data_IF_262439458037
#
_entry.id   IF_262439458037
#
_cell.length_a   1.000
_cell.length_b   1.000
_cell.length_c   1.000
_cell.angle_alpha   90.00
_cell.angle_beta   90.00
_cell.angle_gamma   90.00
#
_symmetry.space_group_name_H-M   'P 1'
#
loop_
_entity.id
_entity.type
_entity.pdbx_description
1 polymer ?
#
# COMPACT_ATOMS: atom_id res chain seq x y z
N UNK A 1 20.69 25.41 17.71
CA UNK A 1 19.64 24.29 18.69
C UNK A 1 18.67 23.48 16.93
N UNK A 2 19.17 22.25 16.50
CA UNK A 2 18.33 21.06 15.60
C UNK A 2 16.73 21.69 15.90
N UNK A 3 16.16 21.86 14.91
CA UNK A 3 14.88 22.11 14.99
C UNK A 3 13.92 21.35 14.92
N UNK A 4 13.45 20.50 16.16
CA UNK A 4 12.30 19.54 15.95
C UNK A 4 11.12 20.28 15.78
N UNK A 5 10.91 19.46 14.75
CA UNK A 5 9.38 20.56 14.24
C UNK A 5 8.37 20.31 14.86
N UNK A 6 7.41 21.10 15.82
CA UNK A 6 6.29 20.69 16.81
C UNK A 6 6.86 19.28 18.12
N UNK A 7 8.07 19.75 18.33
CA UNK A 7 8.56 18.62 19.09
C UNK A 7 8.59 17.46 18.97
N UNK A 8 8.66 16.95 17.06
CA UNK A 8 9.24 15.86 16.51
C UNK A 8 10.32 15.59 16.09
N UNK A 9 11.04 14.63 16.69
CA UNK A 9 12.34 14.29 15.90
C UNK A 9 11.60 13.16 14.96
N UNK A 10 12.29 13.73 13.89
CA UNK A 10 12.14 13.58 12.11
C UNK A 10 13.74 12.50 11.47
N UNK A 11 12.92 11.33 10.88
CA UNK A 11 14.00 10.87 10.19
C UNK A 11 12.89 11.06 8.77
N UNK A 12 14.31 11.14 7.59
CA UNK A 12 13.58 10.53 6.59
C UNK A 12 14.24 9.31 5.55
N UNK A 13 14.18 8.23 5.11
CA UNK A 13 14.14 7.09 4.42
C UNK A 13 14.64 7.52 3.09
N UNK A 14 15.65 7.66 2.62
CA UNK A 14 15.52 7.41 0.56
C UNK A 14 16.16 6.37 0.29
N UNK A 15 15.18 5.25 -0.43
CA UNK A 15 16.07 4.25 -0.86
C UNK A 15 16.46 4.88 -2.79
N UNK A 16 18.09 4.68 -2.82
CA UNK A 16 18.66 4.80 -3.70
C UNK A 16 19.21 3.51 -5.01
N UNK A 17 18.75 3.40 -5.64
CA UNK A 17 19.19 2.82 -6.68
C UNK A 17 19.88 3.26 -8.31
N UNK A 18 20.97 3.51 -8.80
CA UNK A 18 21.68 3.95 -9.56
C UNK A 18 20.81 5.35 -9.78
N UNK A 19 20.94 6.32 -8.46
CA UNK A 19 20.47 7.78 -8.84
C UNK A 19 21.86 8.62 -8.61
N UNK A 20 22.96 8.48 -9.22
CA UNK A 20 23.89 9.30 -8.96
C UNK A 20 24.01 10.76 -9.45
N UNK A 21 22.93 11.02 -10.40
CA UNK A 21 22.66 12.04 -10.62
C UNK A 21 21.69 13.20 -10.10
N UNK A 22 20.15 12.42 -9.59
CA UNK A 22 19.38 13.42 -9.00
C UNK A 22 19.55 13.11 -7.56
N UNK A 23 19.86 12.36 -6.84
CA UNK A 23 20.42 12.14 -5.22
C UNK A 23 20.81 13.44 -4.72
N UNK A 24 21.57 14.23 -5.03
CA UNK A 24 21.99 15.29 -5.04
C UNK A 24 21.10 16.59 -4.78
N UNK A 25 20.48 16.79 -5.25
CA UNK A 25 19.10 17.71 -5.59
C UNK A 25 18.12 17.14 -4.76
N UNK A 26 17.94 15.79 -4.81
CA UNK A 26 16.82 15.33 -3.96
C UNK A 26 17.21 15.85 -2.38
N UNK A 27 18.57 15.12 -1.69
CA UNK A 27 18.68 15.72 -0.51
C UNK A 27 18.69 17.28 -0.34
N UNK A 28 19.42 18.02 -1.43
CA UNK A 28 19.80 19.28 -0.71
C UNK A 28 18.34 20.30 -0.81
N UNK A 29 17.04 19.77 -1.51
CA UNK A 29 15.82 20.14 -1.46
C UNK A 29 15.07 20.23 0.17
N UNK A 30 15.69 18.86 1.04
CA UNK A 30 14.99 18.39 2.41
C UNK A 30 15.06 19.52 3.49
N UNK A 31 13.68 19.60 3.77
CA UNK A 31 14.00 20.75 4.87
C UNK A 31 14.71 21.07 6.08
N UNK A 32 15.14 22.09 6.55
CA UNK A 32 16.12 21.97 7.65
C UNK A 32 15.50 21.05 9.37
N UNK A 33 13.98 21.28 9.38
CA UNK A 33 13.74 20.74 9.93
C UNK A 33 13.91 18.99 10.14
N UNK A 34 13.98 18.45 8.93
CA UNK A 34 14.21 16.99 9.54
C UNK A 34 15.93 16.50 9.85
N UNK A 35 15.33 15.75 10.68
CA UNK A 35 16.77 15.30 11.76
C UNK A 35 17.74 14.94 11.24
N UNK A 36 17.10 13.67 10.46
CA UNK A 36 17.42 12.58 10.24
C UNK A 36 17.64 12.41 8.65
N UNK A 37 18.64 12.07 7.75
CA UNK A 37 18.88 11.85 6.63
C UNK A 37 19.35 10.41 5.93
N UNK A 38 18.31 9.15 6.32
CA UNK A 38 18.47 7.71 6.34
C UNK A 38 18.94 7.58 4.18
N UNK A 39 20.03 8.18 3.74
CA UNK A 39 19.70 7.20 2.08
C UNK A 39 20.32 5.97 2.51
N UNK A 40 19.41 5.03 1.77
CA UNK A 40 19.86 3.70 1.80
C UNK A 40 20.22 3.02 0.30
N UNK A 41 21.27 3.14 0.14
CA UNK A 41 22.08 2.54 -1.56
C UNK A 41 21.97 1.09 -1.34
N UNK A 42 21.12 0.57 -2.55
CA UNK A 42 20.65 -0.78 -2.68
C UNK A 42 21.53 -1.20 -3.76
N UNK A 43 22.97 -1.27 -4.01
CA UNK A 43 23.92 -2.02 -4.59
C UNK A 43 24.16 -1.26 -5.48
N UNK A 44 23.94 -0.29 -5.76
CA UNK A 44 24.15 0.79 -7.03
C UNK A 44 25.38 0.64 -7.85
N UNK A 45 25.15 0.06 -9.37
CA UNK A 45 25.92 -0.48 -10.49
C UNK A 45 27.12 1.42 -10.90
N UNK A 46 26.08 2.46 -10.50
CA UNK A 46 26.48 3.51 -10.81
C UNK A 46 27.77 4.18 -9.79
N UNK A 47 28.19 5.52 -9.72
CA UNK A 47 28.50 6.15 -8.72
C UNK A 47 27.33 6.46 -7.55
N UNK A 48 26.43 6.17 -7.49
CA UNK A 48 25.26 6.74 -6.39
C UNK A 48 26.58 6.71 -5.29
N UNK A 49 27.05 5.86 -4.55
CA UNK A 49 27.50 5.68 -3.07
C UNK A 49 28.94 6.69 -2.88
N UNK A 50 29.46 6.71 -4.32
CA UNK A 50 30.54 7.53 -4.32
C UNK A 50 29.89 8.96 -4.14
N UNK A 51 28.79 9.70 -4.58
CA UNK A 51 28.52 10.53 -4.36
C UNK A 51 27.60 10.87 -2.88
N UNK A 52 26.60 9.67 -2.18
CA UNK A 52 25.95 9.96 -1.07
C UNK A 52 27.52 10.43 -0.34
N UNK A 53 28.81 9.64 -0.30
CA UNK A 53 30.04 9.50 0.27
C UNK A 53 29.85 10.92 0.38
N UNK A 54 30.40 11.64 -0.25
CA UNK A 54 30.96 13.24 -0.70
C UNK A 54 30.10 13.92 0.11
N UNK A 55 28.56 13.94 -0.16
CA UNK A 55 27.09 14.99 0.21
C UNK A 55 27.59 14.30 1.94
N UNK A 56 27.33 13.40 2.87
CA UNK A 56 28.19 12.55 3.91
C UNK A 56 29.09 13.67 4.84
N UNK A 57 29.83 14.44 3.88
CA UNK A 57 30.93 14.98 4.53
C UNK A 57 30.63 16.45 4.45
N UNK A 58 29.46 17.08 4.29
CA UNK A 58 28.91 18.26 4.17
C UNK A 58 27.55 18.51 4.95
N UNK A 59 27.31 17.68 4.95
CA UNK A 59 26.01 17.57 5.92
C UNK A 59 25.90 16.19 6.88
N UNK A 60 25.96 17.05 8.29
CA UNK A 60 25.71 15.76 9.61
C UNK A 60 24.62 15.34 9.60
N UNK A 61 23.42 15.60 9.00
CA UNK A 61 22.01 14.95 9.26
C UNK A 61 22.37 13.52 8.59
N UNK A 62 22.91 13.77 7.15
CA UNK A 62 23.46 13.03 6.49
C UNK A 62 23.56 10.77 6.81
N UNK A 63 23.09 10.34 6.91
CA UNK A 63 23.62 9.18 7.24
C UNK A 63 23.31 7.87 5.90
N UNK A 64 24.65 7.14 5.70
CA UNK A 64 24.48 6.50 4.35
C UNK A 64 24.88 4.97 5.13
N UNK A 65 23.39 4.23 4.35
CA UNK A 65 23.10 2.34 4.55
C UNK A 65 23.56 2.01 3.15
N UNK A 66 24.56 1.29 3.36
CA UNK A 66 25.09 0.26 2.01
C UNK A 66 24.64 -0.98 1.68
N UNK A 67 23.89 -1.68 1.08
CA UNK A 67 22.98 -2.82 1.19
C UNK A 67 23.70 -3.35 -0.19
N UNK A 68 24.47 -5.05 0.36
CA UNK A 68 25.49 -5.75 -0.21
C UNK A 68 24.95 -6.17 -1.84
N UNK A 69 23.76 -6.31 -1.15
CA UNK A 69 22.62 -6.91 -2.38
C UNK A 69 21.62 -5.96 -2.81
N UNK A 70 21.12 -6.25 -4.20
CA UNK A 70 19.78 -4.96 -4.57
C UNK A 70 18.50 -5.82 -4.17
N UNK A 71 18.13 -5.63 -3.20
CA UNK A 71 16.57 -5.65 -2.25
C UNK A 71 15.55 -5.32 -2.98
N UNK A 72 15.56 -4.79 -3.63
CA UNK A 72 14.68 -3.41 -4.28
C UNK A 72 13.97 -2.33 -3.37
N UNK A 73 12.98 -1.89 -4.06
CA UNK A 73 12.51 -0.33 -3.65
C UNK A 73 12.43 -0.76 -1.78
N UNK A 74 11.18 -1.47 -1.64
CA UNK A 74 10.82 -2.07 -0.51
C UNK A 74 11.91 -2.54 0.51
N UNK A 75 12.66 -3.45 0.20
CA UNK A 75 13.61 -3.62 0.69
C UNK A 75 14.79 -2.79 1.40
N UNK A 76 15.23 -1.92 0.80
CA UNK A 76 16.25 -0.76 0.67
C UNK A 76 15.02 0.40 1.93
N UNK A 77 13.66 0.26 1.86
CA UNK A 77 13.30 1.35 2.82
C UNK A 77 12.65 0.16 4.00
N UNK A 78 12.63 -0.99 4.32
CA UNK A 78 13.17 -1.51 5.00
C UNK A 78 14.42 -1.39 5.64
N UNK A 79 14.93 -1.45 5.34
CA UNK A 79 16.34 -1.33 5.78
C UNK A 79 16.46 -0.48 6.19
N UNK A 80 16.19 0.89 6.19
CA UNK A 80 15.86 2.27 6.09
C UNK A 80 15.30 1.99 7.35
N UNK A 81 14.18 2.06 7.63
CA UNK A 81 13.01 1.26 8.89
C UNK A 81 13.76 0.92 10.07
N UNK A 82 15.00 -0.13 9.71
CA UNK A 82 15.15 -0.75 10.92
C UNK A 82 16.06 -0.27 11.26
N UNK A 83 17.28 0.72 10.63
CA UNK A 83 18.31 1.59 10.53
C UNK A 83 17.60 2.83 11.72
N UNK A 84 16.10 3.43 10.82
CA UNK A 84 16.01 4.57 12.26
C UNK A 84 15.51 4.05 13.64
N UNK A 85 14.88 2.72 13.67
CA UNK A 85 14.54 2.52 14.49
C UNK A 85 15.67 2.28 15.97
N UNK A 86 16.38 1.43 14.89
CA UNK A 86 17.63 1.21 15.72
C UNK A 86 18.93 2.41 16.23
N UNK A 87 18.66 3.58 15.41
CA UNK A 87 19.69 4.26 15.81
C UNK A 87 19.40 6.04 15.53
N UNK A 88 18.27 5.96 15.74
CA UNK A 88 17.74 7.76 16.12
C UNK A 88 16.45 7.17 17.22
N UNK A 89 15.91 8.61 17.38
CA UNK A 89 15.11 8.86 18.25
C UNK A 89 13.92 9.04 17.34
N UNK A 90 13.13 9.13 16.20
CA UNK A 90 12.76 9.75 15.28
C UNK A 90 11.58 9.41 15.75
N UNK A 91 10.10 10.07 16.13
CA UNK A 91 8.84 9.49 16.13
C UNK A 91 8.13 9.54 14.60
N UNK A 92 8.37 10.17 13.75
CA UNK A 92 7.90 10.59 11.81
C UNK A 92 8.89 10.02 11.21
N UNK A 93 8.82 8.91 10.92
CA UNK A 93 9.84 8.16 9.15
C UNK A 93 9.20 8.55 8.47
N UNK A 94 9.88 9.22 7.79
CA UNK A 94 9.23 10.04 6.13
C UNK A 94 10.10 9.07 4.81
N UNK A 95 9.44 8.50 4.11
CA UNK A 95 9.62 8.52 2.57
C UNK A 95 9.69 9.25 1.21
N UNK A 96 10.97 9.03 1.12
CA UNK A 96 11.25 10.15 -0.28
C UNK A 96 12.01 9.09 -1.04
N UNK A 97 11.53 9.55 -2.74
CA UNK A 97 11.90 8.86 -3.28
C UNK A 97 13.61 9.45 -3.74
N UNK A 98 14.29 8.66 -4.44
CA UNK A 98 15.51 9.46 -4.65
C UNK A 98 15.82 10.02 -5.95
N UNK A 99 15.02 10.06 -7.08
CA UNK A 99 14.60 10.60 -8.15
C UNK A 99 14.18 11.37 -8.61
N UNK A 100 14.00 12.43 -7.18
CA UNK A 100 13.58 13.53 -7.22
C UNK A 100 12.57 14.61 -7.98
N UNK A 101 11.35 13.39 -8.30
CA UNK A 101 10.09 13.56 -8.47
C UNK A 101 9.14 13.53 -7.79
N UNK A 102 9.31 13.96 -6.12
CA UNK A 102 8.75 14.47 -5.61
C UNK A 102 8.86 15.57 -4.87
N UNK A 103 7.98 16.85 -4.88
CA UNK A 103 8.24 17.67 -4.80
C UNK A 103 8.21 17.77 -3.03
N UNK A 104 9.69 17.94 -2.44
CA UNK A 104 9.58 17.87 -0.79
C UNK A 104 9.48 19.25 -0.15
N UNK A 105 8.86 19.85 -0.76
CA UNK A 105 7.92 21.34 0.08
C UNK A 105 6.61 20.61 0.66
N UNK A 106 5.90 19.71 0.10
CA UNK A 106 4.81 19.37 0.55
C UNK A 106 5.09 18.42 1.83
N UNK A 107 6.36 17.70 2.30
CA UNK A 107 6.43 16.90 3.44
C UNK A 107 6.04 17.90 4.57
N UNK A 108 6.18 19.35 4.82
CA UNK A 108 5.85 19.96 6.57
C UNK A 108 4.18 19.85 6.39
N UNK A 109 3.78 20.22 5.24
CA UNK A 109 2.36 19.53 5.06
C UNK A 109 1.62 18.32 5.44
N UNK A 110 2.20 17.60 4.74
CA UNK A 110 1.98 16.11 5.17
C UNK A 110 1.98 15.99 6.68
N UNK A 111 3.49 16.42 7.43
CA UNK A 111 3.71 16.26 8.83
C UNK A 111 3.14 16.96 9.84
N UNK A 112 2.00 18.07 9.26
CA UNK A 112 0.68 18.80 10.17
C UNK A 112 0.00 17.80 9.72
N UNK A 113 -0.34 17.30 9.09
CA UNK A 113 -1.37 16.65 9.14
C UNK A 113 -1.28 15.24 9.82
N UNK A 114 0.07 14.66 9.86
CA UNK A 114 0.28 13.46 10.86
C UNK A 114 0.06 13.74 12.46
N UNK A 115 0.44 15.16 12.94
CA UNK A 115 0.40 15.78 13.94
C UNK A 115 -1.27 15.87 14.07
N UNK A 116 -1.96 16.67 13.06
CA UNK A 116 -3.63 17.28 13.95
C UNK A 116 -4.08 15.91 13.47
N UNK A 117 -4.06 15.41 12.51
CA UNK A 117 -5.11 14.17 12.57
C UNK A 117 -4.77 12.64 13.25
N UNK A 118 -3.42 13.01 14.41
CA UNK A 118 -2.88 11.87 14.82
C UNK A 118 -3.08 10.91 13.79
N UNK A 119 -2.50 10.47 12.72
CA UNK A 119 -2.69 9.94 11.78
C UNK A 119 -1.24 8.44 11.80
N UNK A 120 -1.39 7.63 11.71
CA UNK A 120 -0.39 6.77 12.05
C UNK A 120 0.40 6.59 10.83
N UNK A 121 0.20 6.84 9.22
CA UNK A 121 0.69 6.95 8.31
C UNK A 121 -0.03 8.39 7.19
N UNK A 122 0.41 8.97 6.55
CA UNK A 122 0.00 9.73 5.85
C UNK A 122 0.66 9.68 4.53
N UNK A 123 0.02 9.48 3.17
CA UNK A 123 0.33 9.37 2.17
C UNK A 123 -0.15 10.31 1.24
N UNK A 124 1.22 10.98 0.33
CA UNK A 124 0.86 11.51 -0.63
C UNK A 124 -0.17 10.79 -1.64
N UNK A 125 -1.01 11.55 -2.30
CA UNK A 125 -1.84 11.12 -3.37
C UNK A 125 -2.01 12.36 -4.34
N UNK A 126 -2.19 11.50 -5.28
CA UNK A 126 -1.43 12.18 -7.36
C UNK A 126 -3.39 13.04 -7.22
N UNK A 127 -4.10 12.13 -7.17
CA UNK A 127 -5.64 11.59 -7.96
C UNK A 127 -6.43 12.49 -7.13
N UNK A 128 -6.21 13.70 -6.44
CA UNK A 128 -7.06 14.37 -6.10
C UNK A 128 -7.48 15.54 -7.16
N UNK A 129 -6.31 15.94 -8.27
CA UNK A 129 -6.25 16.61 -9.60
C UNK A 129 -7.16 16.13 -10.40
N UNK A 130 -8.61 16.14 -10.68
CA UNK A 130 -8.69 16.18 -12.48
C UNK A 130 -8.35 16.12 -13.13
N UNK A 131 -7.12 16.58 -13.47
CA UNK A 131 -6.03 17.09 -14.50
C UNK A 131 -5.16 16.02 -14.94
N UNK A 132 -5.16 14.92 -14.12
CA UNK A 132 -4.11 13.75 -14.10
C UNK A 132 -5.05 12.67 -14.95
N UNK A 133 -6.26 13.18 -14.66
CA UNK A 133 -7.48 11.70 -15.54
C UNK A 133 -7.41 12.52 -16.78
N UNK A 134 -7.30 13.59 -17.47
CA UNK A 134 -7.92 14.30 -18.61
C UNK A 134 -6.63 14.11 -19.90
N UNK A 135 -5.89 13.77 -19.70
CA UNK A 135 -4.57 13.45 -20.44
C UNK A 135 -4.87 11.97 -20.70
N UNK A 136 -5.06 10.83 -19.91
CA UNK A 136 -5.22 9.69 -20.41
C UNK A 136 -6.07 8.99 -21.06
N UNK A 137 -5.32 8.05 -21.72
CA UNK A 137 -6.86 7.25 -22.75
C UNK A 137 -7.65 6.24 -21.86
N UNK A 138 -8.78 6.37 -21.87
CA UNK A 138 -10.42 5.82 -21.20
C UNK A 138 -10.10 4.69 -20.89
N UNK A 139 -9.32 3.61 -21.63
CA UNK A 139 -9.15 1.88 -21.02
C UNK A 139 -7.59 2.22 -20.22
N UNK A 140 -7.00 2.97 -19.81
CA UNK A 140 -6.19 3.02 -18.96
C UNK A 140 -6.45 3.76 -17.67
N UNK A 141 -7.45 4.66 -17.72
CA UNK A 141 -8.79 5.14 -16.75
C UNK A 141 -9.25 4.04 -16.07
N UNK A 142 -9.82 3.28 -17.04
CA UNK A 142 -10.83 2.29 -16.40
C UNK A 142 -10.17 1.23 -15.92
N UNK A 143 -8.57 0.77 -16.29
CA UNK A 143 -8.03 -0.27 -15.77
C UNK A 143 -7.22 0.36 -14.45
N UNK A 144 -6.91 1.73 -14.24
CA UNK A 144 -6.89 1.88 -13.17
C UNK A 144 -8.08 2.10 -12.16
N UNK A 145 -9.06 3.09 -12.25
CA UNK A 145 -10.11 2.38 -11.56
C UNK A 145 -10.34 1.27 -10.95
N UNK A 146 -10.35 -0.25 -11.71
CA UNK A 146 -10.42 -1.47 -11.21
C UNK A 146 -9.63 -2.09 -10.79
N UNK A 147 -7.94 -1.94 -10.82
CA UNK A 147 -7.06 -1.74 -10.05
C UNK A 147 -6.95 -1.39 -8.81
N UNK A 148 -7.37 -0.03 -8.92
CA UNK A 148 -7.51 0.59 -7.38
C UNK A 148 -8.66 -0.14 -6.46
N UNK A 149 -10.14 0.16 -6.99
CA UNK A 149 -10.76 -0.71 -6.48
C UNK A 149 -10.74 -2.09 -5.72
N UNK A 150 -9.89 -3.06 -6.60
CA UNK A 150 -9.21 -4.49 -6.22
C UNK A 150 -8.49 -4.44 -4.96
N UNK A 151 -7.57 -3.84 -5.17
CA UNK A 151 -6.17 -2.64 -4.10
C UNK A 151 -7.11 -2.41 -2.93
N UNK A 152 -8.45 -1.75 -2.90
CA UNK A 152 -9.08 -1.46 -1.78
C UNK A 152 -9.43 -2.25 -0.91
N UNK A 153 -10.39 -3.28 -1.53
CA UNK A 153 -10.43 -5.02 -1.25
C UNK A 153 -9.25 -5.18 -0.46
N UNK A 154 -8.34 -5.81 -1.42
CA UNK A 154 -7.01 -6.53 -0.78
C UNK A 154 -6.47 -5.62 0.89
N UNK A 155 -5.99 -4.46 0.87
CA UNK A 155 -5.59 -3.68 1.89
C UNK A 155 -6.52 -3.14 2.92
N UNK A 156 -7.85 -3.50 2.57
CA UNK A 156 -8.65 -2.94 3.70
C UNK A 156 -8.94 -1.19 3.68
N UNK A 157 -8.29 -0.57 3.58
CA UNK A 157 -8.18 0.95 2.98
C UNK A 157 -9.32 1.52 2.12
N UNK A 158 -10.50 1.60 2.16
CA UNK A 158 -11.49 2.52 1.30
C UNK A 158 -11.39 3.73 0.70
N UNK A 159 -11.11 4.61 1.73
CA UNK A 159 -10.41 6.04 1.73
C UNK A 159 -9.62 6.45 0.83
N UNK A 160 -8.26 5.41 1.02
CA UNK A 160 -7.17 5.74 0.07
C UNK A 160 -7.49 5.81 -1.76
N UNK A 161 -6.51 6.70 -2.03
CA UNK A 161 -6.99 7.12 -3.67
C UNK A 161 -5.97 6.67 -4.45
N UNK A 162 -4.60 7.49 -4.23
CA UNK A 162 -3.13 6.59 -4.91
C UNK A 162 -2.66 5.38 -4.04
N UNK A 163 -2.68 4.35 -4.20
CA UNK A 163 -1.94 3.47 -3.64
C UNK A 163 -0.70 3.05 -4.10
N UNK A 164 -0.34 3.67 -4.94
CA UNK A 164 0.90 3.34 -5.66
C UNK A 164 2.24 4.25 -5.53
N UNK A 165 1.89 5.52 -4.83
CA UNK A 165 2.75 6.85 -4.49
C UNK A 165 3.19 5.68 -2.59
N UNK A 166 4.52 6.46 -3.21
CA UNK A 166 5.31 5.70 -1.78
C UNK A 166 5.64 6.73 -0.63
N UNK A 167 5.58 8.26 -1.34
CA UNK A 167 6.29 9.28 -0.28
C UNK A 167 5.04 9.33 0.84
N UNK A 168 5.31 9.40 1.97
CA UNK A 168 4.75 9.88 3.09
C UNK A 168 5.44 9.81 4.37
N UNK A 169 4.96 9.84 5.72
CA UNK A 169 5.07 10.13 7.12
C UNK A 169 4.37 8.61 7.67
N UNK A 170 5.64 7.62 8.67
CA UNK A 170 4.67 6.62 8.92
C UNK A 170 5.27 7.09 10.73
N UNK A 171 4.68 6.63 11.40
CA UNK A 171 4.38 6.33 12.95
C UNK A 171 5.47 5.41 13.48
N UNK A 172 6.79 5.86 14.58
CA UNK A 172 7.45 5.20 14.41
C UNK A 172 6.88 3.57 15.33
N UNK A 173 5.79 3.68 16.49
CA UNK A 173 5.25 2.67 16.90
C UNK A 173 4.52 1.42 16.23
N UNK A 174 3.92 2.32 14.72
CA UNK A 174 3.23 1.62 14.16
C UNK A 174 4.86 0.50 13.32
N UNK A 175 5.31 1.18 12.40
CA UNK A 175 6.32 0.60 12.43
C UNK A 175 7.29 -0.62 12.83
N UNK A 176 7.34 -0.58 14.08
CA UNK A 176 7.82 -1.52 15.12
C UNK A 176 6.56 -2.83 15.38
N UNK A 177 5.62 -2.62 14.90
CA UNK A 177 4.48 -3.67 14.88
C UNK A 177 4.23 -4.42 13.99
N UNK A 178 4.61 -3.92 12.90
CA UNK A 178 4.53 -4.44 11.35
C UNK A 178 5.21 -5.97 11.40
N UNK A 179 4.62 -6.86 10.58
CA UNK A 179 5.70 -8.00 10.00
C UNK A 179 6.01 -7.50 9.09
N UNK A 180 7.25 -7.12 8.49
CA UNK A 180 7.92 -6.78 7.49
C UNK A 180 7.75 -8.52 6.60
N UNK A 181 8.29 -9.68 7.57
CA UNK A 181 8.04 -11.08 6.64
C UNK A 181 6.73 -11.41 5.36
N UNK A 182 5.74 -10.22 5.43
CA UNK A 182 4.93 -10.14 4.92
C UNK A 182 4.75 -9.17 3.68
N UNK A 183 5.51 -8.03 3.85
CA UNK A 183 5.87 -7.68 3.17
C UNK A 183 6.70 -7.44 1.79
N UNK A 184 6.39 -7.37 0.29
CA UNK A 184 7.41 -7.63 -0.47
C UNK A 184 8.41 -6.56 -0.82
N UNK A 185 9.25 -7.39 -1.44
CA UNK A 185 10.67 -5.82 -1.07
C UNK A 185 10.91 -5.07 -2.33
N UNK A 186 9.73 -5.92 -3.69
CA UNK A 186 9.74 -5.26 -5.32
C UNK A 186 8.47 -4.22 -5.36
N UNK A 187 8.19 -4.45 -6.70
CA UNK A 187 6.85 -4.39 -6.89
C UNK A 187 5.54 -3.93 -6.47
N UNK A 188 5.75 -4.93 -5.63
CA UNK A 188 4.43 -4.94 -4.74
C UNK A 188 4.52 -4.31 -3.09
N UNK A 189 5.75 -3.74 -3.35
CA UNK A 189 5.98 -3.06 -1.84
C UNK A 189 4.74 -2.44 -1.08
N UNK A 190 4.10 -1.30 -1.77
CA UNK A 190 3.16 -0.15 -1.33
C UNK A 190 1.96 -0.96 -0.97
N UNK A 191 1.27 -1.61 -2.25
CA UNK A 191 0.15 -2.77 -1.93
C UNK A 191 0.25 -3.58 -0.50
N UNK A 192 1.65 -4.32 -0.38
CA UNK A 192 1.80 -5.38 0.45
C UNK A 192 2.18 -4.45 2.34
N UNK A 193 2.65 -3.32 1.89
CA UNK A 193 2.86 -2.36 3.04
C UNK A 193 1.43 -2.03 3.36
N UNK A 194 0.56 -1.39 2.96
CA UNK A 194 -1.08 -1.07 3.25
C UNK A 194 -1.84 -2.42 3.91
N UNK A 195 -1.33 -3.58 3.53
CA UNK A 195 -1.77 -4.76 3.71
C UNK A 195 -1.18 -4.89 5.14
N UNK A 196 0.14 -4.99 5.32
CA UNK A 196 0.48 -5.05 6.79
C UNK A 196 0.07 -3.80 7.89
N UNK A 197 0.06 -2.81 7.32
CA UNK A 197 -0.62 -1.77 8.06
C UNK A 197 -2.00 -1.83 8.28
N UNK A 198 -3.03 -2.34 7.83
CA UNK A 198 -4.48 -2.68 7.94
C UNK A 198 -4.46 -4.27 8.99
N UNK A 199 -3.40 -4.89 8.85
CA UNK A 199 -3.46 -5.79 9.93
C UNK A 199 -3.22 -5.34 11.57
N UNK A 200 -2.36 -4.70 11.54
CA UNK A 200 -2.27 -3.28 12.91
C UNK A 200 -2.82 -2.65 12.86
N UNK A 201 -4.13 -1.99 12.73
CA UNK A 201 -5.24 -1.41 12.72
C UNK A 201 -4.82 0.07 12.62
N UNK A 202 -3.87 0.43 11.68
CA UNK A 202 -3.55 1.93 11.56
C UNK A 202 -3.99 2.80 10.83
N UNK A 203 -4.41 4.17 11.20
CA UNK A 203 -5.11 4.87 10.88
C UNK A 203 -4.12 5.59 9.34
N UNK A 204 -4.36 5.36 8.08
CA UNK A 204 -3.92 5.94 7.22
C UNK A 204 -4.91 6.80 6.73
N UNK A 205 -3.94 8.27 6.47
CA UNK A 205 -4.86 9.06 5.40
C UNK A 205 -4.11 9.83 4.20
N UNK A 206 -4.75 9.93 3.05
CA UNK A 206 -4.29 10.82 1.93
C UNK A 206 -3.94 12.09 2.13
N UNK A 207 -2.84 12.66 1.60
CA UNK A 207 -2.60 14.04 1.71
C UNK A 207 -2.45 14.18 0.04
N UNK A 208 -3.64 15.77 -0.46
CA UNK A 208 -3.58 16.04 -1.34
C UNK A 208 -2.26 16.90 -1.99
N UNK A 209 -1.27 16.22 -3.15
CA UNK A 209 -0.10 16.63 -3.78
C UNK A 209 -0.47 16.69 -5.19
N UNK A 210 0.04 17.97 -5.53
CA UNK A 210 0.40 18.22 -7.18
C UNK A 210 1.28 16.68 -8.04
N UNK A 211 0.36 16.02 -9.04
CA UNK A 211 1.45 15.29 -10.23
C UNK A 211 2.52 15.88 -10.91
N UNK A 212 3.72 15.65 -10.64
CA UNK A 212 4.91 16.05 -11.53
C UNK A 212 5.40 14.79 -12.84
N UNK A 213 4.58 14.83 -13.46
CA UNK A 213 5.24 14.11 -14.43
C UNK A 213 6.00 14.31 -15.20
N UNK A 214 7.04 13.78 -15.11
CA UNK A 214 8.63 13.81 -15.81
C UNK A 214 8.03 13.74 -17.26
N UNK A 215 9.72 13.72 -18.52
CA UNK A 215 9.22 13.57 -19.28
C UNK A 215 9.45 11.50 -19.76
N UNK A 216 9.50 10.88 -19.13
CA UNK A 216 9.48 9.66 -18.98
C UNK A 216 8.15 8.65 -19.39
N UNK A 217 9.12 8.30 -20.83
CA UNK A 217 7.71 7.18 -21.66
C UNK A 217 7.54 5.78 -20.49
N UNK A 218 6.49 5.57 -20.47
CA UNK A 218 6.40 4.94 -19.24
C UNK A 218 6.83 3.10 -20.24
N UNK A 219 7.41 2.72 -20.35
CA UNK A 219 7.81 0.95 -20.63
C UNK A 219 6.94 -0.21 -19.69
N UNK A 220 5.96 0.56 -19.12
CA UNK A 220 5.47 -0.64 -18.57
C UNK A 220 4.74 -1.79 -19.87
N UNK A 221 4.58 -3.12 -19.84
CA UNK A 221 4.17 -4.39 -20.79
C UNK A 221 2.21 -4.26 -19.82
N UNK A 222 1.28 -3.74 -20.28
CA UNK A 222 -0.12 -3.75 -19.42
C UNK A 222 -0.08 -5.02 -18.76
N UNK A 223 -0.41 -5.98 -19.91
CA UNK A 223 -1.04 -7.28 -19.94
C UNK A 223 -0.38 -7.92 -18.64
N UNK A 224 1.47 -8.38 -18.80
CA UNK A 224 1.63 -9.18 -17.49
C UNK A 224 1.87 -8.38 -16.26
N UNK A 225 1.82 -6.85 -16.34
CA UNK A 225 1.71 -6.04 -15.09
C UNK A 225 0.52 -6.55 -14.25
N UNK A 226 -0.46 -6.44 -15.32
CA UNK A 226 -2.36 -6.63 -14.51
C UNK A 226 -2.13 -7.94 -13.84
N UNK A 227 -1.39 -8.90 -14.61
CA UNK A 227 -1.72 -10.20 -13.94
C UNK A 227 -1.29 -10.79 -12.70
N UNK A 228 0.07 -9.73 -12.66
CA UNK A 228 1.23 -9.93 -11.31
C UNK A 228 0.08 -8.96 -10.14
N UNK A 229 -0.22 -7.72 -10.56
CA UNK A 229 -1.23 -7.29 -9.34
C UNK A 229 -2.30 -7.45 -9.01
N UNK A 230 -2.57 -8.40 -10.18
CA UNK A 230 -4.12 -9.55 -9.88
C UNK A 230 -3.41 -10.54 -8.71
N UNK A 231 -2.38 -11.62 -8.84
CA UNK A 231 -2.12 -12.06 -7.98
C UNK A 231 -1.56 -11.67 -6.56
N UNK A 232 -1.02 -10.44 -6.50
CA UNK A 232 -0.69 -9.32 -5.25
C UNK A 232 -1.47 -9.05 -4.48
N UNK A 233 -2.61 -8.33 -5.26
CA UNK A 233 -4.08 -8.52 -4.41
C UNK A 233 -4.55 -9.62 -4.24
N UNK A 234 -4.83 -10.45 -4.84
CA UNK A 234 -5.44 -11.36 -4.27
C UNK A 234 -5.00 -12.42 -3.33
N UNK A 235 -3.39 -12.65 -2.83
CA UNK A 235 -2.65 -13.05 -2.27
C UNK A 235 -2.55 -11.89 -0.76
N UNK A 236 -2.56 -10.36 -0.78
CA UNK A 236 -2.82 -9.63 0.14
C UNK A 236 -4.18 -9.91 1.24
N UNK A 237 -5.28 -10.27 -0.10
CA UNK A 237 -6.70 -10.53 0.60
C UNK A 237 -6.83 -11.35 1.65
N UNK A 238 -6.15 -12.55 1.37
CA UNK A 238 -6.46 -13.65 1.95
C UNK A 238 -5.96 -13.59 3.28
N UNK A 239 -4.45 -12.91 3.22
CA UNK A 239 -3.25 -12.67 4.26
C UNK A 239 -4.29 -11.76 5.06
N UNK A 240 -4.35 -10.71 4.71
CA UNK A 240 -5.06 -9.38 5.73
C UNK A 240 -6.07 -10.51 6.21
N UNK A 241 -7.57 -11.03 5.58
CA UNK A 241 -8.44 -11.96 6.21
C UNK A 241 -7.68 -12.59 6.80
N UNK A 242 -7.04 -13.40 7.02
CA UNK A 242 -6.04 -14.29 7.92
C UNK A 242 -5.57 -13.76 9.14
N UNK A 243 -4.55 -13.20 9.17
CA UNK A 243 -4.01 -12.43 10.29
C UNK A 243 -4.72 -11.42 10.89
N UNK A 244 -5.89 -10.49 10.26
CA UNK A 244 -6.70 -9.59 10.73
C UNK A 244 -7.55 -10.28 11.37
N UNK A 245 -8.66 -11.14 10.94
CA UNK A 245 -9.58 -11.54 10.92
C UNK A 245 -9.97 -13.29 11.35
N UNK A 246 -9.11 -13.87 11.36
CA UNK A 246 -8.79 -15.16 12.39
C UNK A 246 -8.35 -15.69 13.22
N UNK A 247 -7.00 -15.07 12.86
CA UNK A 247 -5.90 -15.07 13.71
C UNK A 247 -5.88 -14.26 15.51
N UNK A 248 -6.15 -13.29 14.92
CA UNK A 248 -6.33 -12.18 16.13
C UNK A 248 -7.90 -12.69 17.12
N UNK A 249 -8.89 -13.49 16.45
CA UNK A 249 -9.87 -13.09 17.31
C UNK A 249 -11.21 -13.35 16.42
N UNK A 250 -11.72 -14.86 16.46
CA UNK A 250 -12.59 -14.93 15.01
C UNK A 250 -13.87 -13.65 15.05
N UNK A 251 -13.11 -12.98 14.33
CA UNK A 251 -14.01 -11.90 13.72
C UNK A 251 -15.55 -11.82 13.10
N UNK A 252 -16.29 -11.15 13.06
CA UNK A 252 -17.80 -11.74 12.19
C UNK A 252 -17.53 -11.64 10.52
N UNK A 253 -16.28 -10.69 10.22
CA UNK A 253 -15.93 -10.64 8.88
C UNK A 253 -15.56 -11.57 8.45
N UNK A 254 -14.77 -12.41 9.08
CA UNK A 254 -14.25 -13.95 8.48
C UNK A 254 -15.36 -14.98 9.00
N UNK A 255 -16.65 -15.07 9.63
CA UNK A 255 -17.17 -15.83 9.77
C UNK A 255 -18.33 -15.80 8.69
N UNK A 256 -18.67 -14.64 8.54
CA UNK A 256 -19.63 -14.16 6.93
C UNK A 256 -19.20 -14.40 5.88
N UNK A 257 -17.80 -13.99 5.65
CA UNK A 257 -17.05 -14.44 4.39
C UNK A 257 -17.06 -16.13 4.30
N UNK A 258 -16.70 -16.76 5.22
CA UNK A 258 -16.67 -18.05 4.83
C UNK A 258 -17.71 -19.10 5.06
N UNK A 259 -18.65 -18.35 5.47
CA UNK A 259 -19.75 -19.04 5.49
C UNK A 259 -20.93 -18.76 4.03
N UNK A 260 -20.43 -17.26 3.28
CA UNK A 260 -21.07 -16.84 1.81
C UNK A 260 -20.31 -17.88 1.17
N UNK A 261 -19.08 -17.82 1.32
CA UNK A 261 -17.94 -18.81 0.17
C UNK A 261 -18.59 -20.49 0.16
N UNK A 262 -18.83 -21.09 1.65
CA UNK A 262 -18.95 -22.05 1.57
C UNK A 262 -20.81 -22.61 0.90
N UNK A 263 -21.86 -21.56 1.00
CA UNK A 263 -23.15 -21.65 0.05
C UNK A 263 -23.00 -21.08 -0.94
N UNK A 264 -22.02 -20.29 -1.62
CA UNK A 264 -21.60 -20.15 -2.94
C UNK A 264 -21.59 -21.52 -3.60
N UNK A 265 -20.19 -22.40 -2.88
CA UNK A 265 -19.96 -23.48 -3.66
C UNK A 265 -20.79 -24.57 -3.30
N UNK A 266 -22.00 -24.32 -2.83
CA UNK A 266 -23.09 -25.68 -2.64
C UNK A 266 -23.55 -25.00 -3.81
N UNK A 267 -24.18 -24.09 -3.63
CA UNK A 267 -25.11 -23.29 -5.03
C UNK A 267 -24.98 -23.57 -6.92
N UNK A 268 -23.14 -23.25 -6.39
CA UNK A 268 -22.65 -24.41 -8.09
C UNK A 268 -22.80 -25.62 -8.15
N UNK A 269 -22.11 -26.25 -7.35
CA UNK A 269 -22.79 -27.37 -7.47
C UNK A 269 -23.98 -28.09 -8.01
N UNK A 270 -25.10 -27.38 -6.97
CA UNK A 270 -26.32 -27.91 -7.23
C UNK A 270 -26.59 -27.50 -8.88
N UNK A 271 -26.45 -26.42 -8.72
CA UNK A 271 -26.58 -25.86 -10.51
C UNK A 271 -25.98 -26.31 -11.67
N UNK A 272 -24.61 -26.73 -11.34
CA UNK A 272 -23.62 -27.57 -12.24
C UNK A 272 -24.75 -28.79 -12.49
N UNK A 273 -24.84 -29.89 -11.23
CA UNK A 273 -25.50 -30.83 -11.20
C UNK A 273 -26.77 -31.16 -12.27
N UNK A 274 -27.80 -30.27 -11.91
CA UNK A 274 -29.01 -29.96 -12.46
C UNK A 274 -28.64 -29.66 -14.22
N UNK A 275 -27.71 -28.91 -14.58
CA UNK A 275 -27.07 -28.24 -15.96
C UNK A 275 -26.89 -30.13 -16.61
N UNK A 276 -26.22 -30.47 -16.26
CA UNK A 276 -25.57 -32.06 -16.48
C UNK A 276 -27.01 -32.91 -16.62
N UNK A 277 -27.97 -33.01 -15.78
CA UNK A 277 -29.38 -33.96 -15.67
C UNK A 277 -29.61 -33.35 -17.25
N UNK A 278 -29.94 -31.72 -17.41
CA UNK A 278 -30.67 -31.52 -18.16
C UNK A 278 -29.77 -31.67 -19.52
N UNK A 279 -28.69 -31.47 -19.66
CA UNK A 279 -27.94 -32.24 -20.93
C UNK A 279 -27.81 -33.34 -21.35
N UNK A 280 -27.70 -34.27 -20.11
CA UNK A 280 -27.02 -35.61 -20.51
C UNK A 280 -28.20 -36.91 -20.21
N UNK A 281 -29.72 -36.22 -19.18
CA UNK A 281 -30.57 -37.01 -19.44
C UNK A 281 -31.87 -36.52 -19.73
N UNK A 282 -31.70 -35.24 -20.47
CA UNK A 282 -32.61 -34.31 -21.38
C UNK A 282 -34.11 -34.16 -20.06
N UNK A 283 -33.49 -34.53 -19.00
CA UNK A 283 -34.70 -33.99 -18.14
C UNK A 283 -34.84 -32.44 -17.70
N UNK A 284 -35.86 -31.56 -17.70
CA UNK A 284 -36.29 -30.37 -17.49
C UNK A 284 -36.19 -30.11 -15.91
N UNK A 285 -35.28 -29.47 -15.20
CA UNK A 285 -35.36 -29.08 -13.90
C UNK A 285 -36.83 -28.57 -13.56
N UNK A 286 -37.24 -29.34 -12.28
CA UNK A 286 -38.26 -28.51 -11.65
C UNK A 286 -38.08 -27.36 -11.27
N UNK A 287 -39.02 -26.24 -10.86
CA UNK A 287 -39.34 -25.05 -10.18
C UNK A 287 -38.48 -25.40 -8.61
N UNK A 288 -39.24 -26.74 -7.63
CA UNK A 288 -38.47 -26.87 -6.60
C UNK A 288 -36.75 -26.78 -6.83
N UNK A 289 -36.34 -27.84 -7.59
CA UNK A 289 -34.95 -28.08 -7.64
C UNK A 289 -34.01 -27.04 -7.90
N UNK A 290 -34.84 -26.43 -9.06
CA UNK A 290 -33.54 -24.51 -9.50
C UNK A 290 -33.79 -23.87 -8.55
N UNK A 291 -35.06 -23.60 -7.05
CA UNK A 291 -35.22 -23.21 -6.04
C UNK A 291 -33.61 -23.63 -5.05
N UNK A 292 -33.31 -24.56 -4.74
CA UNK A 292 -32.96 -25.67 -4.03
C UNK A 292 -31.37 -25.07 -4.34
N UNK A 293 -30.78 -24.72 -5.64
CA UNK A 293 -29.22 -23.78 -6.09
C UNK A 293 -29.52 -22.39 -5.94
N UNK A 294 -31.20 -21.76 -5.92
CA UNK A 294 -30.76 -20.48 -6.11
C UNK A 294 -30.73 -19.81 -4.43
N UNK A 295 -31.36 -20.44 -3.79
CA UNK A 295 -31.36 -19.94 -2.24
C UNK A 295 -29.85 -20.09 -1.54
N UNK A 296 -29.45 -20.87 -1.70
CA UNK A 296 -28.29 -20.85 -1.21
C UNK A 296 -27.05 -19.93 -1.80
N UNK A 297 -27.61 -19.53 -3.27
CA UNK A 297 -27.24 -18.28 -3.98
C UNK A 297 -27.06 -16.75 -3.45
N UNK A 298 -28.61 -16.82 -3.19
CA UNK A 298 -29.16 -15.44 -2.53
C UNK A 298 -28.42 -14.66 -1.22
N UNK A 299 -28.51 -16.64 -0.25
CA UNK A 299 -27.41 -16.69 1.41
C UNK A 299 -26.52 -16.25 1.01
N UNK A 300 -25.51 -16.36 0.08
CA UNK A 300 -23.67 -16.07 -0.04
C UNK A 300 -23.89 -14.91 -0.85
N UNK A 301 -24.31 -14.18 -1.58
CA UNK A 301 -24.60 -13.12 -1.83
C UNK A 301 -25.02 -11.70 -0.67
N UNK A 302 -25.90 -12.28 0.26
CA UNK A 302 -26.24 -11.40 1.32
C UNK A 302 -24.75 -11.68 2.74
N UNK A 303 -24.46 -12.68 2.99
CA UNK A 303 -23.21 -13.32 3.66
C UNK A 303 -21.99 -12.42 3.44
N UNK A 304 -22.02 -12.83 1.83
CA UNK A 304 -20.44 -11.37 1.33
C UNK A 304 -20.80 -10.28 1.64
N UNK A 305 -21.70 -10.05 0.90
CA UNK A 305 -22.00 -8.01 0.95
C UNK A 305 -22.30 -7.62 3.03
N UNK A 306 -22.63 -8.46 3.99
CA UNK A 306 -22.36 -8.38 4.88
C UNK A 306 -21.40 -8.21 5.54
N UNK A 307 -20.34 -9.18 5.13
CA UNK A 307 -18.75 -9.38 5.63
C UNK A 307 -17.80 -7.99 5.04
N UNK A 308 -18.63 -7.63 3.66
CA UNK A 308 -17.79 -6.10 3.02
C UNK A 308 -18.06 -4.94 3.88
N UNK A 309 -19.58 -4.84 3.92
CA UNK A 309 -19.82 -4.07 5.27
C UNK A 309 -19.56 -3.40 6.57
N UNK A 310 -19.55 -4.87 6.96
CA UNK A 310 -18.72 -4.90 8.03
C UNK A 310 -16.87 -3.96 7.85
N UNK A 311 -16.47 -5.12 7.31
CA UNK A 311 -15.14 -4.87 6.84
C UNK A 311 -14.88 -2.91 6.77
N UNK A 312 -15.50 -2.18 5.70
CA UNK A 312 -15.45 -1.03 4.94
C UNK A 312 -16.07 -0.05 6.31
N UNK A 313 -16.62 -0.47 7.64
CA UNK A 313 -16.97 0.19 8.61
C UNK A 313 -15.76 0.31 9.78
N UNK A 314 -15.01 -1.08 9.63
CA UNK A 314 -14.02 -1.03 10.50
C UNK A 314 -13.17 -0.39 10.87
N UNK A 315 -12.84 0.40 9.19
CA UNK A 315 -12.16 2.03 8.39
C UNK A 315 -12.39 2.85 9.25
N UNK A 316 -13.51 2.98 9.21
CA UNK A 316 -14.09 4.46 9.68
C UNK A 316 -14.04 4.07 10.88
N UNK A 317 -13.99 3.19 11.67
CA UNK A 317 -13.96 3.53 13.13
C UNK A 317 -12.42 3.54 13.45
N UNK A 318 -11.25 3.32 12.60
CA UNK A 318 -10.19 3.54 13.38
C UNK A 318 -9.70 5.35 13.15
N UNK A 319 -10.64 6.16 12.52
CA UNK A 319 -10.78 7.41 11.78
C UNK A 319 -11.24 8.34 13.72
N UNK A 320 -12.29 7.54 14.11
CA UNK A 320 -13.09 7.92 15.03
C UNK A 320 -11.93 7.96 16.90
N UNK A 321 -11.13 6.60 16.84
CA UNK A 321 -10.44 6.98 18.00
C UNK A 321 -8.85 7.80 17.56
#
# INVERSE_FOLDING_TARGET
>A
MRGMYRKLETAVVIPCYNEEKMITQTIKKLSKYIDHIIAVNDASTDDTIGVLNKLKKQNDRLIVVDNEINQGVGGALITGYDYAIKHTKATAIGIVAGDDQFDSSYLEAMLDDFIDQSADYVKASRFFHREAFKTMPKYRQFGNIFISLLTKFSTGYYSITDITNGCGWLRRDIIEKVDFSIVEKRYDYETSMLTALSIVNAKVIDHAVPAHYGNEKSTIKLIPTAWRNLKAVWKGFWRRIYYKYVLYGFHPVALFLFTGVFFFIISLLIAGFLLCVKLFAHQSPTAGSVMLAVLPFVLSVQLVLTALTIDVSNESNNFKK
#
